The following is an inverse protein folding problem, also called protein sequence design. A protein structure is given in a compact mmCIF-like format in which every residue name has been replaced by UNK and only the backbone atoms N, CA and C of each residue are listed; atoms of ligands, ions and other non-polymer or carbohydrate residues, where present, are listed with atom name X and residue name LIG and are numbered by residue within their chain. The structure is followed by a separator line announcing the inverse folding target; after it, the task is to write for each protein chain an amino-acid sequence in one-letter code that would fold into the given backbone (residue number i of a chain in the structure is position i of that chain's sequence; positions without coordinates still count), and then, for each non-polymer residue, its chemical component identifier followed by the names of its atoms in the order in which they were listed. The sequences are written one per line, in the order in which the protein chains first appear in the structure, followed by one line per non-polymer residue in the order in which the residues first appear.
data_IF_982525246923
#
_entry.id   IF_982525246923
#
_cell.length_a   1.000
_cell.length_b   1.000
_cell.length_c   1.000
_cell.angle_alpha   90.00
_cell.angle_beta   90.00
_cell.angle_gamma   90.00
#
_symmetry.space_group_name_H-M   'P 1'
#
loop_
_entity.id
_entity.type
_entity.pdbx_description
1 polymer ?
#
# COMPACT_ATOMS: atom_id res chain seq x y z
N UNK A 1 -12.04 2.15 -10.25
CA UNK A 1 -12.89 1.23 -9.80
C UNK A 1 -13.68 2.07 -9.09
N UNK A 2 -15.35 2.13 -8.66
CA UNK A 2 -16.04 2.62 -7.68
C UNK A 2 -15.76 1.68 -6.07
N UNK A 3 -15.65 2.28 -5.43
CA UNK A 3 -15.59 1.51 -4.02
C UNK A 3 -16.52 0.32 -3.87
N UNK A 4 -18.00 0.55 -4.11
CA UNK A 4 -19.00 -0.41 -3.37
C UNK A 4 -18.94 -2.01 -4.38
N UNK A 5 -18.81 -1.48 -5.97
CA UNK A 5 -18.27 -2.22 -6.84
C UNK A 5 -17.33 -3.18 -6.48
N UNK A 6 -15.89 -3.24 -5.96
CA UNK A 6 -14.86 -3.84 -5.84
C UNK A 6 -15.38 -4.54 -4.40
N UNK A 7 -15.56 -3.73 -3.22
CA UNK A 7 -16.97 -5.02 -1.93
C UNK A 7 -17.25 -5.45 -2.34
N UNK A 8 -18.03 -5.29 -3.45
CA UNK A 8 -19.46 -6.51 -3.52
C UNK A 8 -18.08 -7.79 -4.62
N UNK A 9 -17.13 -7.18 -5.51
CA UNK A 9 -16.73 -8.34 -6.16
C UNK A 9 -15.25 -8.62 -5.88
N UNK A 10 -14.69 -8.40 -4.60
CA UNK A 10 -13.74 -8.15 -3.71
C UNK A 10 -12.51 -9.57 -4.44
N UNK A 11 -13.23 -10.97 -4.90
CA UNK A 11 -12.24 -11.75 -5.53
C UNK A 11 -11.63 -11.46 -7.01
N UNK A 12 -12.23 -11.03 -7.76
CA UNK A 12 -12.36 -10.44 -9.18
C UNK A 12 -11.66 -9.22 -9.20
N UNK A 13 -11.55 -8.40 -8.26
CA UNK A 13 -10.57 -7.44 -8.08
C UNK A 13 -9.20 -8.09 -7.86
N UNK A 14 -9.19 -9.22 -7.03
CA UNK A 14 -7.89 -9.65 -7.00
C UNK A 14 -6.86 -10.30 -7.77
N UNK A 15 -8.48 -10.83 -8.73
CA UNK A 15 -7.47 -11.65 -9.30
C UNK A 15 -7.49 -10.90 -10.85
N UNK A 16 -7.82 -9.55 -11.07
CA UNK A 16 -7.64 -9.12 -12.01
C UNK A 16 -5.98 -8.58 -11.63
N UNK A 17 -5.80 -7.74 -10.70
CA UNK A 17 -4.44 -7.37 -9.74
C UNK A 17 -3.77 -8.56 -10.39
N UNK A 18 -3.70 -9.52 -9.77
CA UNK A 18 -2.50 -10.89 -9.96
C UNK A 18 -2.30 -11.37 -11.13
N UNK A 19 -3.16 -11.28 -12.16
CA UNK A 19 -3.08 -11.25 -13.52
C UNK A 19 -2.50 -10.12 -14.32
N UNK A 20 -2.38 -8.98 -13.77
CA UNK A 20 -1.74 -7.82 -14.30
C UNK A 20 -0.27 -7.48 -13.72
N UNK A 21 0.09 -8.12 -12.56
CA UNK A 21 1.10 -8.33 -12.02
C UNK A 21 2.11 -9.27 -12.99
N UNK A 22 1.52 -10.38 -13.09
CA UNK A 22 1.77 -11.48 -13.88
C UNK A 22 2.28 -11.18 -14.99
N UNK A 23 1.20 -10.19 -16.16
CA UNK A 23 1.19 -10.43 -17.36
C UNK A 23 2.61 -9.01 -17.26
N UNK A 24 2.47 -7.97 -16.64
CA UNK A 24 3.17 -7.12 -16.69
C UNK A 24 5.10 -7.40 -16.48
N UNK A 25 5.29 -8.50 -15.64
CA UNK A 25 6.16 -9.08 -14.83
C UNK A 25 6.79 -7.84 -13.94
N UNK A 26 5.75 -7.46 -13.11
CA UNK A 26 5.96 -5.89 -12.28
C UNK A 26 6.96 -6.42 -10.94
N UNK A 27 8.25 -5.78 -11.01
CA UNK A 27 8.81 -5.29 -9.91
C UNK A 27 7.81 -4.98 -8.46
N UNK A 28 7.14 -4.43 -9.09
CA UNK A 28 6.47 -4.12 -7.41
C UNK A 28 4.97 -3.40 -8.00
N UNK A 29 4.02 -3.19 -7.41
CA UNK A 29 3.17 -2.26 -7.41
C UNK A 29 1.76 -2.51 -5.95
N UNK A 30 1.02 -1.82 -6.37
CA UNK A 30 -0.44 -1.51 -5.09
C UNK A 30 -1.52 -1.37 -5.62
N UNK A 31 -2.07 -1.66 -4.97
CA UNK A 31 -3.55 -1.29 -4.75
C UNK A 31 -4.43 -0.94 -3.20
N UNK A 32 -4.84 -0.08 -3.52
CA UNK A 32 -6.00 0.59 -2.02
C UNK A 32 -7.23 1.81 -2.90
N UNK A 33 -7.84 2.38 -1.83
CA UNK A 33 -8.01 3.61 -2.04
C UNK A 33 -7.46 4.59 -2.70
N UNK A 34 -7.83 5.60 -3.33
CA UNK A 34 -7.28 6.64 -4.53
C UNK A 34 -7.92 7.28 -5.03
N UNK A 35 -7.92 8.88 -5.14
CA UNK A 35 -8.97 9.87 -5.62
C UNK A 35 -8.80 9.57 -7.44
N UNK A 36 -9.95 9.80 -7.60
CA UNK A 36 -10.25 9.99 -9.03
C UNK A 36 -10.47 11.54 -9.64
N UNK A 37 -9.00 12.15 -9.67
CA UNK A 37 -8.68 13.22 -10.06
C UNK A 37 -9.14 13.44 -11.70
N UNK A 38 -9.99 14.23 -12.25
CA UNK A 38 -10.14 14.85 -13.21
C UNK A 38 -9.36 15.00 -14.18
N UNK A 39 -8.97 14.37 -15.00
CA UNK A 39 -7.69 14.39 -16.34
C UNK A 39 -7.24 15.52 -16.50
N UNK A 40 -8.61 16.01 -17.09
CA UNK A 40 -8.47 17.32 -18.03
C UNK A 40 -7.68 18.62 -16.88
N UNK A 41 -7.16 18.33 -15.79
CA UNK A 41 -7.28 19.37 -14.62
C UNK A 41 -6.79 18.81 -13.32
N UNK A 42 -5.73 17.88 -14.15
CA UNK A 42 -5.30 17.16 -12.84
C UNK A 42 -4.04 17.55 -11.41
N UNK A 43 -3.57 18.79 -12.84
CA UNK A 43 -2.65 19.95 -11.97
C UNK A 43 -3.28 20.63 -10.84
N UNK A 44 -4.75 21.18 -11.37
CA UNK A 44 -5.51 21.92 -10.14
C UNK A 44 -6.21 21.29 -9.12
N UNK A 45 -6.11 19.77 -9.11
CA UNK A 45 -7.06 18.74 -8.05
C UNK A 45 -5.82 18.30 -7.24
N UNK A 46 -5.13 18.29 -7.36
CA UNK A 46 -3.30 18.01 -6.50
C UNK A 46 -3.62 18.45 -5.59
N UNK A 47 -3.90 19.67 -5.19
CA UNK A 47 -4.01 20.15 -4.08
C UNK A 47 -5.38 19.69 -2.63
N UNK A 48 -6.60 19.74 -4.13
CA UNK A 48 -7.63 18.70 -2.99
C UNK A 48 -7.26 17.50 -3.01
N UNK A 49 -6.13 16.36 -3.49
CA UNK A 49 -5.92 15.33 -3.36
C UNK A 49 -4.94 15.42 -1.57
N UNK A 50 -4.39 16.54 -1.95
CA UNK A 50 -3.07 16.41 -0.73
C UNK A 50 -4.03 17.28 0.12
N UNK A 51 -5.04 17.75 0.68
CA UNK A 51 -6.14 18.03 1.33
C UNK A 51 -6.46 16.71 2.23
N UNK A 52 -7.18 15.73 0.99
CA UNK A 52 -8.04 14.26 1.35
C UNK A 52 -6.96 13.87 2.11
N UNK A 53 -5.76 14.11 1.32
CA UNK A 53 -4.77 12.53 2.02
C UNK A 53 -4.34 12.50 3.42
N UNK A 54 -4.25 13.91 4.01
CA UNK A 54 -4.79 14.91 5.46
C UNK A 54 -5.94 13.80 6.25
N UNK A 55 -6.39 13.77 5.63
CA UNK A 55 -8.00 13.02 6.23
C UNK A 55 -7.73 11.14 5.89
N UNK A 56 -7.80 10.96 4.93
CA UNK A 56 -7.17 9.58 4.91
C UNK A 56 -6.31 9.31 4.53
N UNK A 57 -5.35 8.66 5.55
CA UNK A 57 -3.77 8.33 5.71
C UNK A 57 -3.43 7.41 4.56
N UNK A 58 -4.35 6.32 4.75
CA UNK A 58 -4.28 4.92 3.71
C UNK A 58 -4.84 5.17 2.48
N UNK A 59 -5.23 6.24 1.91
CA UNK A 59 -5.35 6.40 0.24
C UNK A 59 -4.44 6.79 -0.45
N UNK A 60 -4.06 6.61 -1.48
CA UNK A 60 -3.08 6.61 -2.34
C UNK A 60 -3.09 8.01 -2.89
N UNK A 61 -2.01 8.75 -3.39
CA UNK A 61 -1.95 9.72 -4.03
C UNK A 61 -0.65 9.96 -4.92
N UNK A 62 -0.81 10.95 -6.01
CA UNK A 62 0.13 11.71 -6.89
C UNK A 62 -0.06 10.44 -7.92
N UNK A 63 0.83 11.22 -9.21
CA UNK A 63 1.44 10.91 -10.67
C UNK A 63 1.84 9.83 -10.81
N UNK A 64 1.98 8.79 -10.66
CA UNK A 64 2.64 7.64 -11.38
C UNK A 64 4.22 7.88 -12.23
N UNK A 65 3.61 8.66 -13.03
CA UNK A 65 4.69 9.11 -14.09
C UNK A 65 6.19 9.83 -13.44
N UNK A 66 5.37 10.60 -12.28
CA UNK A 66 6.71 11.77 -11.76
C UNK A 66 7.39 10.43 -11.14
N UNK A 67 6.77 10.31 -10.13
CA UNK A 67 7.19 8.82 -9.46
C UNK A 67 7.99 8.02 -9.79
N UNK A 68 7.88 7.52 -11.63
CA UNK A 68 8.31 6.38 -11.76
C UNK A 68 10.02 6.15 -11.93
N UNK A 69 10.82 7.03 -11.95
CA UNK A 69 11.56 7.45 -12.22
C UNK A 69 12.52 6.98 -10.83
N UNK A 70 12.23 7.51 -9.49
CA UNK A 70 12.50 7.28 -8.65
C UNK A 70 11.76 5.90 -7.96
N UNK A 71 11.09 5.19 -8.15
CA UNK A 71 10.86 3.40 -7.57
C UNK A 71 11.22 2.35 -8.99
N UNK A 72 12.41 2.57 -9.32
CA UNK A 72 13.01 1.71 -10.33
C UNK A 72 13.70 0.62 -9.26
N UNK A 73 14.22 0.95 -8.46
CA UNK A 73 14.79 0.40 -7.28
C UNK A 73 14.38 -0.04 -6.28
N UNK A 74 13.03 0.05 -6.24
CA UNK A 74 12.06 0.24 -4.15
C UNK A 74 10.74 0.23 -4.61
N UNK A 75 10.44 0.49 -3.84
CA UNK A 75 8.76 1.08 -3.24
C UNK A 75 8.47 2.16 -2.67
N UNK A 76 7.21 2.70 -3.49
CA UNK A 76 6.74 3.79 -2.92
C UNK A 76 6.19 3.62 -1.32
N UNK A 77 5.30 2.80 -1.11
CA UNK A 77 4.25 2.45 0.17
C UNK A 77 3.62 1.04 -0.09
N UNK A 78 3.01 0.58 0.79
CA UNK A 78 2.19 -0.48 0.92
C UNK A 78 1.06 -0.34 1.01
N UNK A 79 -0.20 -1.33 0.82
CA UNK A 79 -1.59 -0.61 1.07
C UNK A 79 -2.57 -2.40 0.57
N UNK A 80 -3.60 -2.45 0.70
CA UNK A 80 -4.74 -3.42 0.69
C UNK A 80 -3.93 -4.63 -0.14
N UNK A 81 -3.44 -4.57 -1.80
CA UNK A 81 -2.99 -5.54 -2.24
C UNK A 81 -1.37 -4.51 -2.20
N UNK A 82 -0.06 -5.56 -2.15
CA UNK A 82 0.91 -4.86 -2.64
C UNK A 82 1.70 -6.13 -3.44
N UNK A 83 2.26 -5.87 -4.38
CA UNK A 83 2.81 -6.72 -5.69
C UNK A 83 4.57 -6.11 -5.26
N UNK A 84 5.37 -7.82 -5.22
CA UNK A 84 6.81 -7.26 -4.91
C UNK A 84 7.45 -8.75 -5.82
N UNK A 85 8.17 -8.59 -6.56
CA UNK A 85 9.00 -9.53 -7.30
C UNK A 85 9.61 -10.24 -6.29
N UNK A 86 10.35 -11.60 -6.75
CA UNK A 86 10.77 -12.89 -5.88
C UNK A 86 12.42 -12.76 -4.89
N UNK A 87 12.62 -11.22 -6.46
CA UNK A 87 14.38 -11.18 -6.21
C UNK A 87 14.17 -10.00 -4.84
N UNK A 88 13.13 -8.84 -4.66
CA UNK A 88 13.38 -8.40 -3.41
C UNK A 88 12.65 -8.82 -2.54
N UNK A 89 11.88 -10.20 -2.52
CA UNK A 89 11.08 -10.55 -1.49
C UNK A 89 11.50 -11.47 -0.85
N UNK A 90 12.32 -12.24 -1.50
CA UNK A 90 12.82 -13.49 -0.95
C UNK A 90 13.93 -13.51 -0.15
N UNK A 91 14.90 -12.18 0.19
CA UNK A 91 15.96 -11.76 0.92
C UNK A 91 15.17 -11.53 2.35
N UNK A 92 13.90 -10.56 2.12
CA UNK A 92 12.89 -10.31 3.38
C UNK A 92 12.63 -11.67 4.06
N UNK A 93 11.88 -12.64 3.39
CA UNK A 93 11.56 -14.10 3.82
C UNK A 93 12.34 -14.79 4.32
N UNK A 94 13.78 -14.48 4.13
CA UNK A 94 15.08 -15.31 4.92
C UNK A 94 15.55 -14.71 5.82
N UNK A 95 15.69 -13.38 6.08
CA UNK A 95 15.83 -12.54 7.82
C UNK A 95 15.24 -12.62 8.71
N UNK A 96 13.73 -12.37 7.89
CA UNK A 96 12.33 -12.66 8.95
C UNK A 96 11.86 -13.40 9.21
N UNK A 97 11.14 -13.86 10.61
CA UNK A 97 9.90 -14.93 10.67
C UNK A 97 8.59 -14.36 9.91
N UNK A 98 8.72 -14.36 9.10
CA UNK A 98 7.64 -13.65 8.06
C UNK A 98 5.88 -14.55 8.74
N UNK A 99 5.88 -15.45 9.27
CA UNK A 99 4.55 -16.25 10.15
C UNK A 99 4.67 -15.19 11.75
N UNK A 100 5.64 -15.07 12.06
CA UNK A 100 5.06 -14.41 12.53
C UNK A 100 5.14 -13.14 12.91
N UNK A 101 5.96 -12.17 11.63
CA UNK A 101 5.69 -10.89 11.36
C UNK A 101 4.50 -10.19 10.53
N UNK A 102 3.87 -11.26 9.55
CA UNK A 102 2.46 -11.40 9.01
C UNK A 102 1.84 -12.59 9.39
N UNK A 103 0.86 -12.58 10.80
CA UNK A 103 0.21 -13.64 11.40
C UNK A 103 -1.22 -14.11 9.96
N UNK A 104 -1.13 -15.23 9.21
CA UNK A 104 -1.79 -15.42 8.02
C UNK A 104 -3.14 -15.61 8.10
N UNK A 105 -3.73 -15.06 9.80
CA UNK A 105 -5.24 -14.98 10.04
C UNK A 105 -5.63 -13.54 9.18
N UNK A 106 -4.65 -12.45 8.61
CA UNK A 106 -4.94 -11.58 8.19
C UNK A 106 -4.38 -11.22 6.94
N UNK A 107 -3.13 -11.82 6.85
CA UNK A 107 -2.38 -12.05 5.70
C UNK A 107 -2.79 -12.92 4.54
N UNK A 108 -2.42 -12.92 3.49
CA UNK A 108 -2.43 -13.64 2.64
C UNK A 108 -1.31 -12.96 1.36
N UNK A 109 -0.73 -14.32 1.12
CA UNK A 109 0.15 -14.07 -0.36
C UNK A 109 -0.12 -14.83 -1.49
N UNK A 110 -0.33 -14.21 -2.50
CA UNK A 110 -0.57 -15.02 -3.83
C UNK A 110 0.58 -15.00 -4.85
N UNK A 111 0.83 -16.29 -5.22
CA UNK A 111 2.13 -16.08 -6.21
C UNK A 111 1.28 -15.56 -8.07
N UNK A 112 2.28 -15.12 -8.51
CA UNK A 112 2.04 -14.13 -9.38
C UNK A 112 2.81 -14.60 -10.60
N UNK A 113 3.82 -15.77 -10.71
CA UNK A 113 4.71 -15.77 -11.28
C UNK A 113 6.11 -15.69 -11.61
N UNK A 114 6.32 -14.54 -11.19
CA UNK A 114 7.72 -13.72 -10.98
C UNK A 114 7.58 -12.86 -9.25
N UNK A 115 6.71 -13.00 -8.66
CA UNK A 115 6.98 -12.77 -7.34
C UNK A 115 5.23 -12.86 -6.97
N UNK A 116 5.37 -12.21 -5.19
CA UNK A 116 3.67 -12.36 -4.54
C UNK A 116 3.14 -10.71 -4.58
N UNK A 117 1.78 -11.37 -4.52
CA UNK A 117 0.83 -10.05 -4.10
C UNK A 117 0.60 -10.64 -2.84
N UNK A 118 0.72 -9.72 -1.80
CA UNK A 118 0.59 -9.89 -0.14
C UNK A 118 -0.73 -8.74 -0.51
N UNK A 119 -2.24 -9.40 -0.11
CA UNK A 119 -3.02 -8.79 0.93
C UNK A 119 -3.05 -8.71 2.58
N UNK A 120 -3.48 -7.47 2.50
CA UNK A 120 -3.38 -6.90 4.23
C UNK A 120 -5.19 -6.96 4.50
N UNK A 121 -5.67 -7.95 5.21
CA UNK A 121 -7.19 -7.81 5.54
C UNK A 121 -7.92 -7.72 4.57
N UNK A 122 -9.16 -7.80 4.54
CA UNK A 122 -10.35 -8.13 3.69
C UNK A 122 -10.95 -7.42 2.86
N UNK A 123 -10.65 -6.21 2.96
CA UNK A 123 -11.25 -5.15 2.45
C UNK A 123 -9.88 -3.63 2.36
N UNK A 124 -9.82 -2.85 1.82
CA UNK A 124 -9.28 -1.63 1.96
C UNK A 124 -9.47 -0.74 3.07
N UNK A 125 -8.53 -0.46 3.43
CA UNK A 125 -8.52 0.43 4.88
C UNK A 125 -8.60 1.86 4.39
N UNK A 126 -9.07 2.39 4.71
CA UNK A 126 -9.10 4.24 4.43
C UNK A 126 -7.93 4.37 5.01
N UNK A 127 -7.58 4.58 5.98
CA UNK A 127 -6.92 5.14 6.87
C UNK A 127 -7.23 6.55 7.72
N UNK A 128 -8.49 7.07 8.08
CA UNK A 128 -9.61 7.79 8.29
C UNK A 128 -9.14 9.05 9.89
N UNK A 129 -8.33 9.62 9.80
CA UNK A 129 -7.90 10.42 11.19
C UNK A 129 -9.01 10.15 12.01
N UNK A 130 -9.67 10.64 11.92
CA UNK A 130 -11.00 10.82 13.21
C UNK A 130 -10.86 9.27 13.80
N UNK A 131 -11.10 8.30 13.31
CA UNK A 131 -11.41 6.86 13.54
C UNK A 131 -10.11 6.06 13.33
N UNK A 132 -9.52 5.70 12.46
CA UNK A 132 -8.04 4.85 12.65
C UNK A 132 -7.12 5.61 11.74
N UNK A 133 -6.37 6.45 11.89
CA UNK A 133 -5.17 6.93 10.86
C UNK A 133 -4.37 5.88 10.38
N UNK A 134 -3.60 4.66 11.13
CA UNK A 134 -3.04 3.70 11.35
C UNK A 134 -3.41 2.31 11.46
N UNK A 135 -4.10 2.13 10.16
CA UNK A 135 -4.43 0.45 10.16
C UNK A 135 -3.30 -0.47 10.65
N UNK A 136 -3.72 -1.67 11.83
CA UNK A 136 -2.70 -2.33 11.70
C UNK A 136 -2.35 -3.22 10.82
N UNK A 137 -3.20 -3.78 9.78
CA UNK A 137 -2.48 -4.38 8.85
C UNK A 137 -1.73 -3.84 7.74
N UNK A 138 -1.74 -2.59 7.60
CA UNK A 138 -0.80 -1.30 6.65
C UNK A 138 0.17 -1.32 7.27
N UNK A 139 0.47 -1.04 8.99
CA UNK A 139 1.74 -0.24 9.70
C UNK A 139 2.59 -1.88 9.62
N UNK A 140 1.87 -3.15 10.33
CA UNK A 140 2.86 -3.99 10.34
C UNK A 140 3.46 -4.56 8.50
N UNK A 141 2.59 -4.28 7.87
CA UNK A 141 2.77 -4.54 6.12
C UNK A 141 4.13 -3.56 6.26
N UNK A 142 4.21 -2.61 6.37
CA UNK A 142 5.18 -1.38 6.15
C UNK A 142 6.74 -1.90 6.64
N UNK A 143 6.58 -2.12 8.54
CA UNK A 143 7.45 -2.69 8.75
C UNK A 143 8.27 -3.76 8.01
N UNK A 144 7.82 -4.67 8.10
CA UNK A 144 8.04 -5.72 7.21
C UNK A 144 9.14 -5.46 5.72
N UNK A 145 8.14 -4.87 4.81
CA UNK A 145 9.02 -4.10 3.41
C UNK A 145 9.45 -3.05 3.60
N UNK A 146 9.87 -1.87 4.66
CA UNK A 146 10.33 -0.81 4.65
C UNK A 146 11.64 -1.04 4.43
N UNK A 147 12.49 -2.02 4.21
CA UNK A 147 13.89 -2.06 3.65
C UNK A 147 13.29 -1.92 2.35
N UNK A 148 12.76 -2.21 1.29
CA UNK A 148 12.68 -1.83 0.22
C UNK A 148 11.70 -0.58 -0.20
N UNK A 149 11.19 0.28 0.70
CA UNK A 149 10.95 1.52 0.27
C UNK A 149 11.58 2.57 0.17
N UNK A 150 12.03 3.24 -1.21
CA UNK A 150 12.65 4.67 -1.71
C UNK A 150 12.78 5.47 -0.51
N UNK A 151 14.01 5.78 -0.37
CA UNK A 151 14.26 6.64 1.29
C UNK A 151 13.82 7.84 0.54
N UNK A 152 14.09 8.54 -0.94
CA UNK A 152 13.77 9.55 -1.64
C UNK A 152 12.55 9.53 -2.26
N UNK A 153 11.40 10.29 -2.87
CA UNK A 153 11.02 10.66 -3.08
C UNK A 153 10.87 11.91 -3.57
N UNK A 154 11.21 13.09 -4.64
CA UNK A 154 11.50 14.05 -4.92
C UNK A 154 9.94 15.23 -5.08
N UNK A 155 9.13 14.50 -5.64
CA UNK A 155 7.66 14.73 -5.55
C UNK A 155 7.05 13.82 -5.81
N UNK A 156 5.44 13.77 -4.99
CA UNK A 156 4.11 12.46 -5.75
C UNK A 156 3.51 14.03 -6.29
N UNK A 157 3.24 14.77 -6.33
CA UNK A 157 2.88 16.03 -7.11
C UNK A 157 3.35 16.81 -8.13
N UNK A 158 2.45 16.59 -9.16
CA UNK A 158 3.41 17.86 -9.95
C UNK A 158 3.20 19.67 -10.21
N UNK A 159 2.55 19.75 -9.75
CA UNK A 159 1.31 21.24 -9.79
C UNK A 159 2.64 21.99 -9.49
N UNK A 160 2.01 23.37 -9.50
CA UNK A 160 2.71 24.56 -9.62
C UNK A 160 3.43 25.07 -8.24
N UNK A 161 4.83 24.76 -8.31
CA UNK A 161 5.36 25.50 -7.19
C UNK A 161 5.57 26.34 -6.37
N UNK A 162 5.20 27.60 -7.60
CA UNK A 162 5.36 28.94 -7.44
C UNK A 162 4.82 29.54 -6.26
N UNK A 163 4.18 28.68 -5.14
CA UNK A 163 3.59 29.23 -3.85
C UNK A 163 3.95 28.52 -2.91
N UNK A 164 4.53 28.82 -1.54
CA UNK A 164 5.10 27.85 -0.32
C UNK A 164 3.26 27.91 0.55
N UNK A 165 2.04 28.15 0.27
CA UNK A 165 0.56 27.91 0.73
C UNK A 165 0.02 27.10 -0.14
N UNK A 166 0.41 26.25 -1.31
CA UNK A 166 0.45 24.94 -1.54
C UNK A 166 0.13 23.64 -1.17
N UNK A 167 -0.78 23.07 -0.82
CA UNK A 167 -0.92 21.92 0.19
C UNK A 167 0.16 20.96 -0.21
N UNK A 168 0.47 21.02 -2.15
CA UNK A 168 1.67 20.00 -2.26
C UNK A 168 2.24 18.78 -1.75
N UNK A 169 2.54 17.41 -2.47
CA UNK A 169 2.87 16.59 -1.47
C UNK A 169 4.36 16.49 -2.76
N UNK A 170 5.37 17.38 -2.10
CA UNK A 170 6.75 17.53 -2.41
C UNK A 170 7.64 17.43 -1.22
N UNK A 171 8.88 17.16 -1.85
CA UNK A 171 10.30 17.22 -0.69
C UNK A 171 9.98 16.88 0.19
N UNK A 172 10.20 17.48 1.57
CA UNK A 172 9.65 16.65 2.61
C UNK A 172 8.22 16.63 3.24
N UNK A 173 7.09 16.68 2.09
CA UNK A 173 5.88 16.33 2.23
C UNK A 173 5.92 14.87 1.81
N UNK A 174 6.15 14.58 0.78
CA UNK A 174 6.57 13.45 0.33
C UNK A 174 7.12 12.54 1.04
N UNK A 175 8.23 12.54 1.18
CA UNK A 175 8.99 11.71 2.67
C UNK A 175 8.33 11.67 3.66
N UNK A 176 7.76 12.33 4.50
CA UNK A 176 6.57 12.05 5.28
C UNK A 176 5.70 11.28 4.86
N UNK A 177 4.77 11.41 3.75
CA UNK A 177 3.66 10.64 3.08
C UNK A 177 4.26 9.30 3.30
N UNK A 178 5.30 8.93 2.95
CA UNK A 178 5.81 7.36 2.62
C UNK A 178 6.47 6.95 3.56
N UNK A 179 6.27 7.43 4.50
CA UNK A 179 7.05 7.19 5.92
C UNK A 179 5.76 7.37 6.75
N UNK A 180 4.25 7.89 6.27
CA UNK A 180 3.38 7.45 7.34
C UNK A 180 3.08 6.41 8.36
N UNK A 181 3.19 5.32 7.88
CA UNK A 181 3.07 4.06 8.79
C UNK A 181 4.31 3.49 8.99
N UNK A 182 5.14 4.39 9.38
CA UNK A 182 6.86 3.84 10.06
C UNK A 182 6.36 4.26 12.18
N UNK A 183 6.64 2.80 12.56
CA UNK A 183 6.38 3.07 13.63
C UNK A 183 7.79 2.83 14.60
N UNK A 184 7.91 2.84 15.58
CA UNK A 184 9.09 2.96 16.63
C UNK A 184 9.26 2.05 16.80
N UNK A 185 10.01 0.63 17.27
CA UNK A 185 9.83 -1.42 17.53
C UNK A 185 9.70 -1.17 18.61
N UNK A 186 9.33 -0.17 20.00
CA UNK A 186 8.69 -0.19 20.90
C UNK A 186 7.24 -0.67 21.16
N UNK A 187 6.70 0.04 19.71
CA UNK A 187 5.29 0.43 19.48
C UNK A 187 4.72 -1.16 18.90
N UNK A 188 5.77 -1.80 18.26
CA UNK A 188 5.01 -3.13 17.88
C UNK A 188 4.22 -3.96 17.93
N UNK A 189 3.97 -4.22 19.43
CA UNK A 189 3.63 -5.10 20.27
C UNK A 189 1.92 -4.25 20.36
N UNK A 190 2.16 -3.31 20.67
CA UNK A 190 0.39 -2.61 20.78
C UNK A 190 -0.04 -2.75 19.06
N UNK A 191 0.47 -3.07 17.44
CA UNK A 191 0.23 -2.98 16.49
C UNK A 191 -0.56 -4.60 16.54
N UNK A 192 -0.03 -5.42 17.08
CA UNK A 192 0.09 -7.14 16.86
C UNK A 192 -1.49 -7.18 17.92
N UNK A 193 -1.67 -5.99 18.87
CA UNK A 193 -2.77 -6.34 19.94
C UNK A 193 -3.65 -5.55 19.58
N UNK A 194 -3.54 -4.45 18.06
CA UNK A 194 -4.24 -4.23 17.52
C UNK A 194 -5.47 -4.63 16.28
N UNK A 195 -3.84 -5.75 15.50
CA UNK A 195 -4.60 -6.84 14.69
C UNK A 195 -5.29 -7.63 15.48
N UNK A 196 -5.14 -7.87 16.17
CA UNK A 196 -6.40 -8.96 17.10
C UNK A 196 -7.79 -8.62 17.02
N UNK A 197 -7.94 -7.01 16.98
CA UNK A 197 -9.39 -6.40 16.99
C UNK A 197 -9.73 -6.80 15.38
N UNK A 198 -8.98 -6.94 14.67
CA UNK A 198 -9.27 -6.93 13.16
C UNK A 198 -9.56 -8.04 12.32
N UNK A 199 -10.73 -7.79 11.26
CA UNK A 199 -11.27 -9.13 11.19
C UNK A 199 -10.44 -10.11 10.24
N UNK A 200 -10.63 -11.10 10.79
CA UNK A 200 -9.66 -12.14 9.88
C UNK A 200 -9.98 -12.56 8.92
N UNK A 201 -9.17 -12.63 7.99
CA UNK A 201 -9.64 -13.09 6.47
C UNK A 201 -10.53 -14.38 6.28
N UNK A 202 -11.47 -14.28 5.51
CA UNK A 202 -12.63 -14.79 5.48
C UNK A 202 -12.77 -15.46 3.44
N UNK A 203 -13.07 -16.65 3.36
CA UNK A 203 -13.41 -16.73 1.89
C UNK A 203 -14.15 -16.21 0.99
N UNK A 204 -14.82 -14.88 1.32
CA UNK A 204 -15.31 -14.45 0.78
C UNK A 204 -14.76 -12.97 0.30
N UNK A 205 -13.48 -12.88 0.40
CA UNK A 205 -12.70 -11.56 0.69
C UNK A 205 -11.12 -11.97 -0.10
N UNK A 206 -11.42 -13.66 0.05
CA UNK A 206 -9.65 -14.01 -0.14
C UNK A 206 -9.95 -15.21 -0.92
N UNK A 207 -8.94 -15.19 -1.45
CA UNK A 207 -8.54 -16.88 -1.90
C UNK A 207 -7.90 -17.73 -1.27
N UNK A 208 -8.38 -18.47 -0.16
CA UNK A 208 -7.38 -18.97 1.17
C UNK A 208 -6.41 -20.12 0.65
N UNK A 209 -7.36 -20.66 -0.88
CA UNK A 209 -6.86 -22.37 -0.79
C UNK A 209 -5.82 -21.65 -2.10
N UNK A 210 -5.11 -20.34 -2.54
CA UNK A 210 -4.68 -20.14 -3.33
C UNK A 210 -3.00 -19.55 -2.83
N UNK A 211 -3.27 -19.87 -1.15
CA UNK A 211 -2.23 -19.02 -0.27
C UNK A 211 -1.18 -19.60 -0.94
N UNK A 212 0.14 -19.17 -0.66
CA UNK A 212 1.55 -19.04 -0.41
C UNK A 212 1.82 -19.22 0.89
N UNK A 213 2.50 -20.04 1.61
CA UNK A 213 3.33 -20.49 2.80
C UNK A 213 4.60 -19.50 2.32
N UNK A 214 4.60 -18.88 3.89
CA UNK A 214 5.87 -17.88 4.09
C UNK A 214 7.19 -18.78 4.28
N UNK A 215 6.69 -20.21 5.14
CA UNK A 215 8.02 -21.20 4.84
C UNK A 215 8.57 -21.62 3.92
#
# INVERSE_FOLDING_TARGET
MPIEWVEENTKIFIELFIKFANRLKAKHGYAGYACILSQIRDDKNEPTEAYLSRKWWAMDVGDPIITSNYLLNGIKTVSWLTAINYEWFNPIKEEQALNSELPMSWFIGYDYGTGIVIQAGNLALNGFVEEDPLPAPYVLLNRVLKPLRVEKIRAIHYGNHNNDENPLITGYRAEAWMKRFDIEEAEKLDYFGKLQQEAKLISKYAFLDRRVDWS
#
